data_IF_493337988606
#
_entry.id   IF_493337988606
#
_cell.length_a   1.000
_cell.length_b   1.000
_cell.length_c   1.000
_cell.angle_alpha   90.00
_cell.angle_beta   90.00
_cell.angle_gamma   90.00
#
_symmetry.space_group_name_H-M   'P 1'
#
loop_
_entity.id
_entity.type
_entity.pdbx_description
1 polymer ?
#
# COMPACT_ATOMS: atom_id res chain seq x y z
N UNK A 1 16.13 15.52 40.60
CA UNK A 1 16.39 14.41 39.71
C UNK A 1 15.94 14.34 37.66
N UNK A 2 16.41 14.87 37.09
CA UNK A 2 16.56 14.54 35.83
C UNK A 2 16.56 12.94 35.58
N UNK A 3 15.94 12.39 34.99
CA UNK A 3 16.22 11.16 34.64
C UNK A 3 16.46 11.43 33.11
N UNK A 4 17.52 11.14 32.86
CA UNK A 4 18.53 11.28 31.49
C UNK A 4 17.84 9.68 30.68
N UNK A 5 16.89 9.55 30.23
CA UNK A 5 16.43 8.97 29.36
C UNK A 5 17.44 8.80 27.95
N UNK A 6 18.60 7.54 28.10
CA UNK A 6 19.95 7.13 27.06
C UNK A 6 19.04 6.59 26.28
N UNK A 7 18.73 6.72 24.82
CA UNK A 7 18.16 6.47 23.73
C UNK A 7 19.70 5.28 23.62
N UNK A 8 18.76 4.61 23.68
CA UNK A 8 19.53 3.15 23.48
C UNK A 8 19.19 2.55 22.04
N UNK A 9 20.23 3.38 21.05
CA UNK A 9 20.36 3.41 19.60
C UNK A 9 20.68 2.08 19.63
N UNK A 10 20.30 0.63 19.30
CA UNK A 10 20.35 -0.32 18.53
C UNK A 10 20.59 -0.54 17.55
N UNK A 11 21.56 -0.81 16.97
CA UNK A 11 22.03 -1.09 15.60
C UNK A 11 21.61 -1.96 15.03
N UNK A 12 19.80 -2.30 15.76
CA UNK A 12 19.30 -3.66 15.12
C UNK A 12 18.83 -3.05 14.07
N UNK A 13 18.71 -3.54 12.89
CA UNK A 13 18.32 -3.85 11.51
C UNK A 13 17.14 -4.49 11.53
N UNK A 14 16.09 -3.52 11.67
CA UNK A 14 14.46 -4.47 11.07
C UNK A 14 13.91 -4.37 9.90
N UNK A 15 13.65 -5.56 9.64
CA UNK A 15 13.23 -6.07 8.08
C UNK A 15 11.70 -6.79 7.92
N UNK A 16 10.92 -5.62 6.71
CA UNK A 16 9.46 -6.60 6.50
C UNK A 16 9.51 -6.61 5.29
N UNK A 17 8.51 -7.51 4.67
CA UNK A 17 8.56 -7.58 3.46
C UNK A 17 6.73 -8.01 3.26
N UNK A 18 6.60 -7.36 1.96
CA UNK A 18 5.21 -6.67 2.28
C UNK A 18 4.77 -7.24 0.23
N UNK A 19 3.71 -8.22 -0.64
CA UNK A 19 3.28 -8.47 -1.65
C UNK A 19 3.01 -7.23 -2.37
N UNK A 20 3.02 -7.30 -3.94
CA UNK A 20 2.34 -6.72 -5.12
C UNK A 20 0.75 -6.96 -4.72
N UNK A 21 0.05 -6.00 -5.79
CA UNK A 21 -1.72 -6.61 -6.04
C UNK A 21 -1.82 -6.33 -7.15
N UNK A 22 -3.02 -6.77 -7.75
CA UNK A 22 -3.65 -6.36 -8.94
C UNK A 22 -5.22 -5.81 -8.74
N UNK A 23 -5.54 -5.11 -9.34
CA UNK A 23 -6.57 -4.46 -9.15
C UNK A 23 -7.68 -6.03 -10.05
N UNK A 24 -8.99 -6.44 -8.99
CA UNK A 24 -9.78 -6.71 -9.70
C UNK A 24 -11.12 -5.48 -10.43
N UNK A 25 -11.59 -4.91 -9.19
CA UNK A 25 -12.37 -3.91 -9.42
C UNK A 25 -11.77 -2.52 -9.10
N UNK A 26 -11.82 -1.34 -9.84
CA UNK A 26 -10.97 0.00 -9.15
C UNK A 26 -11.98 0.75 -8.52
N UNK A 27 -11.65 1.71 -7.30
CA UNK A 27 -12.24 2.16 -6.67
C UNK A 27 -12.15 3.29 -6.65
N UNK A 28 -11.60 4.28 -7.84
CA UNK A 28 -11.58 5.56 -8.12
C UNK A 28 -13.14 6.35 -8.10
N UNK A 29 -14.03 5.33 -8.46
CA UNK A 29 -14.98 6.11 -9.12
C UNK A 29 -16.37 6.02 -8.47
N UNK A 30 -16.62 4.84 -7.85
CA UNK A 30 -17.05 4.31 -6.27
C UNK A 30 -16.62 4.44 -5.21
N UNK A 31 -15.71 4.50 -4.99
CA UNK A 31 -15.08 4.84 -3.55
C UNK A 31 -15.01 2.87 -2.80
N UNK A 32 -15.66 2.03 -3.83
CA UNK A 32 -15.59 0.43 -3.64
C UNK A 32 -14.42 -0.47 -4.42
N UNK A 33 -13.72 -0.61 -4.32
CA UNK A 33 -12.26 -1.30 -4.93
C UNK A 33 -12.28 -2.91 -4.49
N UNK A 34 -11.28 -3.61 -5.70
CA UNK A 34 -11.03 -4.98 -4.96
C UNK A 34 -9.98 -5.34 -5.73
N UNK A 35 -8.82 -5.78 -4.93
CA UNK A 35 -7.39 -6.23 -5.60
C UNK A 35 -7.36 -7.84 -4.92
N UNK A 36 -6.37 -8.04 -5.56
CA UNK A 36 -5.61 -9.81 -5.32
C UNK A 36 -4.28 -9.74 -5.48
N UNK A 37 -3.83 -9.98 -4.08
CA UNK A 37 -2.21 -9.60 -3.24
C UNK A 37 -1.67 -10.76 -5.28
N UNK A 38 -0.09 -10.37 -5.18
CA UNK A 38 0.54 -11.42 -6.00
C UNK A 38 1.99 -11.45 -5.51
N UNK A 39 2.72 -12.07 -5.85
CA UNK A 39 3.99 -12.61 -5.51
C UNK A 39 5.11 -11.80 -5.09
N UNK A 40 5.12 -10.96 -6.43
CA UNK A 40 6.01 -10.05 -6.49
C UNK A 40 6.49 -9.17 -5.18
N UNK A 41 7.18 -8.38 -4.74
CA UNK A 41 7.70 -8.55 -3.12
C UNK A 41 8.25 -6.85 -3.21
N UNK A 42 7.87 -6.05 -2.18
CA UNK A 42 8.79 -5.32 -1.19
C UNK A 42 9.45 -5.17 0.24
N UNK A 43 10.31 -5.15 -0.06
CA UNK A 43 11.38 -5.45 1.41
C UNK A 43 11.66 -4.15 1.84
N UNK A 44 11.13 -3.59 3.06
CA UNK A 44 11.74 -2.43 3.49
C UNK A 44 12.56 -2.75 5.05
N UNK A 45 13.76 -2.44 4.71
CA UNK A 45 15.03 -2.58 6.13
C UNK A 45 14.79 -1.01 6.90
N UNK A 46 14.77 -1.18 8.04
CA UNK A 46 14.45 0.53 8.87
C UNK A 46 15.89 0.35 9.91
N UNK A 47 16.74 1.11 10.29
CA UNK A 47 17.36 1.52 11.32
C UNK A 47 17.48 2.32 12.31
N UNK A 48 17.15 2.40 13.13
CA UNK A 48 16.74 3.81 14.16
C UNK A 48 18.44 4.87 14.24
N UNK A 49 18.17 5.67 14.35
CA UNK A 49 19.31 6.73 14.56
C UNK A 49 19.63 7.30 15.25
N UNK A 50 20.81 8.22 15.98
CA UNK A 50 20.54 9.47 17.14
C UNK A 50 20.39 10.55 16.73
N UNK A 51 20.55 10.59 15.31
CA UNK A 51 20.47 12.04 14.66
C UNK A 51 19.42 12.60 14.59
N UNK A 52 18.05 12.27 14.68
CA UNK A 52 17.22 12.85 14.08
C UNK A 52 16.85 13.23 12.25
N UNK A 53 17.61 12.32 11.78
CA UNK A 53 17.69 12.54 10.43
C UNK A 53 16.91 11.22 9.97
N UNK A 54 16.39 11.38 8.46
CA UNK A 54 15.87 10.21 7.99
C UNK A 54 16.31 10.19 6.42
N UNK A 55 16.90 9.33 6.21
CA UNK A 55 17.71 8.92 5.35
C UNK A 55 17.23 7.96 4.48
N UNK A 56 16.76 8.10 3.37
CA UNK A 56 15.55 6.98 2.37
C UNK A 56 16.52 6.44 1.22
N UNK A 57 16.38 5.35 0.82
CA UNK A 57 16.89 4.51 -0.32
C UNK A 57 15.98 3.60 -1.06
N UNK A 58 15.93 4.16 -2.34
CA UNK A 58 14.72 3.44 -3.05
C UNK A 58 15.61 3.19 -3.76
N UNK A 59 15.28 1.18 -4.35
CA UNK A 59 15.68 0.59 -5.19
C UNK A 59 17.19 1.30 -5.54
N UNK A 60 18.24 1.32 -4.65
CA UNK A 60 19.91 2.05 -4.63
C UNK A 60 19.26 3.08 -5.79
N UNK A 61 17.92 3.83 -5.77
CA UNK A 61 17.96 4.78 -6.50
C UNK A 61 17.98 6.49 -5.60
N UNK A 62 19.05 7.46 -5.64
CA UNK A 62 18.55 8.11 -5.07
C UNK A 62 17.86 9.99 -5.58
N UNK A 63 17.03 9.38 -6.49
CA UNK A 63 16.22 9.93 -7.19
C UNK A 63 14.93 10.03 -6.60
N UNK A 64 14.52 8.91 -6.36
CA UNK A 64 13.14 8.34 -6.46
C UNK A 64 12.99 9.28 -5.25
N UNK A 65 11.47 9.95 -5.46
CA UNK A 65 10.43 10.60 -4.15
C UNK A 65 10.23 9.73 -2.99
N UNK A 66 11.32 10.09 -1.99
CA UNK A 66 10.68 9.82 -0.78
C UNK A 66 10.04 10.05 0.27
N UNK A 67 9.05 10.92 -0.20
CA UNK A 67 7.91 11.74 0.97
C UNK A 67 7.13 10.94 1.26
N UNK A 68 6.61 9.38 0.86
CA UNK A 68 5.74 8.31 1.31
C UNK A 68 6.49 7.89 2.48
N UNK A 69 7.80 7.34 2.73
CA UNK A 69 8.59 6.72 3.38
C UNK A 69 9.31 7.33 4.06
N UNK A 70 9.36 8.65 4.57
CA UNK A 70 9.15 9.72 5.61
C UNK A 70 8.35 9.71 6.25
N UNK A 71 7.01 9.95 5.47
CA UNK A 71 5.68 10.09 6.06
C UNK A 71 5.34 8.79 7.08
N UNK A 72 5.56 7.09 6.72
CA UNK A 72 5.53 6.26 7.24
C UNK A 72 6.53 6.48 8.89
N UNK A 73 7.46 6.73 8.38
CA UNK A 73 8.32 6.76 9.86
C UNK A 73 7.29 7.70 10.55
N UNK A 74 7.08 9.11 10.28
CA UNK A 74 6.96 10.28 11.09
C UNK A 74 5.48 9.61 11.83
N UNK A 75 4.38 8.97 10.99
CA UNK A 75 3.48 8.73 11.96
C UNK A 75 3.53 7.39 12.98
N UNK A 76 4.32 6.71 12.72
CA UNK A 76 5.05 5.35 13.45
C UNK A 76 5.66 6.25 14.68
N UNK A 77 7.05 7.22 14.41
CA UNK A 77 7.44 7.68 15.64
C UNK A 77 6.95 9.04 16.24
N UNK A 78 5.46 9.27 16.07
CA UNK A 78 4.39 9.79 16.54
C UNK A 78 4.03 9.12 17.83
N UNK A 79 3.88 7.72 17.68
CA UNK A 79 3.19 6.78 18.59
C UNK A 79 4.09 6.71 19.79
N UNK A 80 5.12 7.02 20.34
CA UNK A 80 6.59 7.06 20.93
C UNK A 80 6.71 8.39 21.29
N UNK A 81 7.48 8.35 22.53
CA UNK A 81 8.32 9.57 22.89
C UNK A 81 10.06 9.64 22.65
N UNK A 82 10.05 8.83 21.44
CA UNK A 82 11.57 9.00 21.10
C UNK A 82 12.00 9.57 20.25
N UNK A 83 13.28 10.48 20.58
CA UNK A 83 13.66 11.66 19.57
C UNK A 83 14.75 10.77 19.25
N UNK A 84 14.56 10.28 17.21
CA UNK A 84 15.60 9.70 17.07
C UNK A 84 15.32 9.59 15.46
N UNK A 85 16.21 9.47 14.49
CA UNK A 85 16.52 9.36 13.22
C UNK A 85 16.14 7.84 12.90
N UNK A 86 15.93 7.51 11.37
CA UNK A 86 16.47 6.68 10.87
C UNK A 86 16.91 6.53 9.54
N UNK A 87 17.27 5.37 9.00
CA UNK A 87 17.89 4.85 7.78
C UNK A 87 16.77 3.35 7.31
N UNK A 88 16.13 4.18 6.48
CA UNK A 88 15.03 3.43 5.52
C UNK A 88 15.95 2.81 4.13
N UNK A 89 15.80 1.67 3.81
CA UNK A 89 16.31 1.02 2.54
C UNK A 89 15.11 0.33 2.39
N UNK A 90 14.53 0.52 0.80
CA UNK A 90 13.16 0.11 -0.07
C UNK A 90 13.90 -0.58 -0.74
N UNK A 91 13.58 -1.92 -1.26
CA UNK A 91 13.78 -2.79 -2.09
C UNK A 91 12.41 -3.63 -2.66
N UNK A 92 12.70 -3.71 -4.23
CA UNK A 92 10.93 -3.74 -4.62
C UNK A 92 11.40 -4.46 -5.95
N UNK A 93 10.63 -5.70 -6.42
CA UNK A 93 10.42 -6.10 -7.63
C UNK A 93 9.16 -5.49 -8.31
N UNK A 94 8.21 -5.09 -7.72
CA UNK A 94 7.13 -4.14 -8.14
C UNK A 94 7.72 -3.03 -8.58
N UNK A 95 7.54 -3.09 -10.29
CA UNK A 95 7.46 -1.88 -11.30
C UNK A 95 6.94 -0.77 -10.64
N UNK A 96 7.66 0.58 -10.07
CA UNK A 96 7.39 1.84 -9.76
C UNK A 96 6.29 2.20 -10.97
N UNK A 97 5.09 2.78 -10.32
CA UNK A 97 4.17 3.44 -11.53
C UNK A 97 3.72 2.70 -12.02
N UNK A 98 3.49 1.43 -12.56
CA UNK A 98 3.06 0.45 -13.17
C UNK A 98 1.49 0.19 -12.65
N UNK A 99 0.93 0.47 -12.33
CA UNK A 99 -0.84 -0.21 -11.58
C UNK A 99 -0.72 -1.58 -10.81
N UNK A 100 0.69 -1.70 -9.86
CA UNK A 100 1.18 -2.80 -9.50
C UNK A 100 1.06 -2.93 -8.20
N UNK A 101 0.46 -1.88 -7.42
CA UNK A 101 0.46 -1.53 -6.02
C UNK A 101 2.06 -0.92 -5.34
N UNK A 102 3.04 -0.48 -5.85
CA UNK A 102 4.10 -0.26 -5.47
C UNK A 102 4.00 0.36 -4.51
N UNK A 103 3.37 1.22 -4.18
CA UNK A 103 3.16 2.53 -3.39
C UNK A 103 2.37 1.68 -1.94
N UNK A 104 2.04 1.14 -2.04
CA UNK A 104 0.91 0.42 -0.95
C UNK A 104 1.84 -0.17 -0.20
N UNK A 105 2.91 -1.20 -0.60
CA UNK A 105 3.26 -2.16 -0.67
C UNK A 105 4.43 -1.71 0.29
N UNK A 106 4.68 -0.75 -0.42
CA UNK A 106 6.33 0.37 -0.10
C UNK A 106 5.44 0.43 1.67
N UNK A 107 4.71 2.02 1.69
CA UNK A 107 4.12 1.87 2.80
C UNK A 107 3.87 0.92 3.87
N UNK A 108 3.23 -0.22 3.42
CA UNK A 108 3.25 -0.78 4.21
C UNK A 108 4.27 -1.58 4.95
N UNK A 109 5.47 -2.14 4.44
CA UNK A 109 6.59 -2.67 4.19
C UNK A 109 7.85 -1.60 5.52
N UNK A 110 7.61 -0.50 5.22
CA UNK A 110 8.05 0.72 6.19
C UNK A 110 7.40 0.43 7.50
N UNK A 111 5.95 0.78 7.46
CA UNK A 111 5.66 0.52 8.77
C UNK A 111 5.60 -0.79 9.32
N UNK A 112 5.61 -1.71 9.30
CA UNK A 112 5.45 -2.90 9.55
C UNK A 112 7.49 -2.33 10.24
N UNK A 113 8.59 -2.47 8.91
CA UNK A 113 9.55 -2.37 10.33
C UNK A 113 9.83 -1.31 10.77
N UNK A 114 8.69 0.00 10.85
CA UNK A 114 9.09 0.62 11.53
C UNK A 114 8.83 0.29 13.19
N UNK A 115 7.50 -0.12 13.19
CA UNK A 115 6.70 -0.65 14.23
C UNK A 115 7.46 -2.06 15.11
N UNK A 116 8.39 -3.00 14.33
CA UNK A 116 9.61 -3.54 14.85
C UNK A 116 10.42 -2.62 15.60
N UNK A 117 11.04 -2.09 14.68
CA UNK A 117 12.27 -0.81 15.40
C UNK A 117 11.56 -0.40 16.42
N UNK A 118 10.48 0.09 16.77
CA UNK A 118 9.96 0.84 17.98
C UNK A 118 9.71 0.05 19.10
N UNK A 119 9.51 -1.49 18.54
CA UNK A 119 8.85 -2.32 19.56
C UNK A 119 7.52 -2.43 19.72
N UNK A 120 6.68 -1.71 18.86
CA UNK A 120 5.15 -1.58 19.19
C UNK A 120 4.47 -2.68 18.59
N UNK A 121 3.39 -3.14 18.93
CA UNK A 121 2.53 -3.86 18.38
C UNK A 121 1.08 -3.12 18.48
N UNK A 122 0.51 -3.59 16.55
CA UNK A 122 -0.56 -2.93 16.27
C UNK A 122 -1.51 -4.33 15.59
N UNK A 123 -2.96 -3.87 15.97
CA UNK A 123 -3.64 -4.66 14.86
C UNK A 123 -3.61 -4.56 13.27
N UNK A 124 -3.74 -5.46 12.60
CA UNK A 124 -4.06 -5.49 11.13
C UNK A 124 -4.57 -4.16 10.70
N UNK A 125 -5.68 -3.59 11.28
CA UNK A 125 -6.50 -3.04 10.98
C UNK A 125 -5.72 -1.73 11.55
N UNK A 126 -5.14 -1.06 12.44
CA UNK A 126 -4.35 0.11 12.91
C UNK A 126 -3.23 -0.25 11.89
N UNK A 127 -2.57 -1.17 11.49
CA UNK A 127 -1.37 -0.74 10.26
C UNK A 127 -1.99 -0.63 8.95
N UNK A 128 -3.21 -1.02 8.74
CA UNK A 128 -4.18 -0.72 7.58
C UNK A 128 -4.41 1.01 7.42
N UNK A 129 -4.93 1.35 8.54
CA UNK A 129 -5.16 2.96 8.68
C UNK A 129 -3.74 3.64 8.89
N UNK A 130 -2.95 3.34 9.23
CA UNK A 130 -1.59 3.62 9.24
C UNK A 130 -0.90 4.15 7.86
N UNK A 131 -1.10 2.81 6.77
CA UNK A 131 -1.04 2.88 5.73
C UNK A 131 -1.52 3.49 4.58
N UNK A 132 -2.99 3.67 4.95
CA UNK A 132 -3.54 4.91 4.23
C UNK A 132 -3.23 6.02 4.66
N UNK A 133 -3.07 6.68 5.44
CA UNK A 133 -2.89 7.51 6.37
C UNK A 133 -1.96 8.29 5.58
N UNK A 134 -0.69 7.24 5.60
CA UNK A 134 0.58 7.88 4.96
C UNK A 134 0.80 8.00 3.63
N UNK A 135 -0.11 7.19 2.88
CA UNK A 135 -0.08 7.21 1.37
C UNK A 135 -1.48 8.45 0.91
N UNK A 136 -2.19 8.96 1.53
CA UNK A 136 -2.74 10.05 1.64
C UNK A 136 -2.05 11.77 2.32
N UNK A 137 -1.72 11.18 3.10
CA UNK A 137 -0.46 12.72 3.70
C UNK A 137 0.19 12.87 2.59
N UNK A 138 1.16 11.80 1.94
CA UNK A 138 1.88 11.84 0.97
C UNK A 138 1.61 12.37 -0.59
N UNK A 139 0.37 11.68 -0.56
CA UNK A 139 -0.17 12.34 -1.88
C UNK A 139 -0.57 11.67 -3.14
N UNK A 140 0.15 10.50 -2.91
CA UNK A 140 0.43 9.20 -3.69
C UNK A 140 -0.99 8.71 -4.09
N UNK A 141 -1.77 9.01 -3.28
CA UNK A 141 -3.41 8.30 -3.42
C UNK A 141 -4.27 9.19 -3.54
N UNK A 142 -5.47 9.03 -4.36
CA UNK A 142 -6.65 9.85 -4.26
C UNK A 142 -8.04 9.30 -3.02
N UNK A 143 -8.01 7.98 -3.31
CA UNK A 143 -8.88 7.17 -2.56
C UNK A 143 -8.74 6.57 -1.12
N UNK A 144 -7.24 6.78 -0.59
CA UNK A 144 -6.41 6.41 0.17
C UNK A 144 -6.14 4.58 -0.11
N UNK A 145 -6.74 4.05 -1.25
CA UNK A 145 -6.01 2.92 -1.62
C UNK A 145 -6.28 0.86 -1.09
N UNK A 146 -7.14 1.62 0.08
CA UNK A 146 -7.30 0.27 1.07
C UNK A 146 -7.27 -0.60 0.71
N UNK A 147 -8.47 -0.94 -0.58
CA UNK A 147 -8.13 -2.49 -1.28
C UNK A 147 -6.48 -2.76 -2.02
N UNK A 148 -6.15 -1.76 -2.29
CA UNK A 148 -4.57 -1.73 -2.97
C UNK A 148 -4.02 -2.57 -1.47
N UNK A 149 -3.67 -1.15 -0.13
CA UNK A 149 -2.95 -1.89 1.05
C UNK A 149 -3.24 -3.14 1.69
N UNK A 150 -5.06 -3.62 1.76
CA UNK A 150 -5.26 -4.81 2.23
C UNK A 150 -4.67 -6.50 1.36
N UNK A 151 -4.61 -5.73 -0.44
CA UNK A 151 -4.67 -6.80 -0.83
C UNK A 151 -2.71 -6.62 -0.86
N UNK A 152 -1.97 -6.24 -0.97
CA UNK A 152 -0.41 -6.52 -0.27
C UNK A 152 -0.51 -7.05 0.87
N UNK A 153 -0.98 -6.29 2.12
CA UNK A 153 -0.57 -6.60 3.41
C UNK A 153 -1.54 -8.16 3.96
N UNK A 154 -2.31 -8.43 3.76
CA UNK A 154 -3.13 -9.27 4.21
C UNK A 154 -3.38 -10.51 2.95
N UNK A 155 -2.91 -10.24 1.64
CA UNK A 155 -2.84 -11.41 0.69
C UNK A 155 -4.48 -11.83 0.37
N UNK A 156 -4.44 -12.59 -0.68
CA UNK A 156 -5.53 -13.24 -1.24
C UNK A 156 -6.39 -11.91 -1.77
N UNK A 157 -7.78 -11.84 -2.27
CA UNK A 157 -8.95 -11.28 -2.57
C UNK A 157 -9.74 -10.55 -1.72
N UNK A 158 -9.21 -9.34 -1.51
CA UNK A 158 -9.96 -8.08 -0.91
C UNK A 158 -10.99 -7.66 -1.74
N UNK A 159 -11.92 -7.22 -0.73
CA UNK A 159 -13.03 -6.15 -1.22
C UNK A 159 -13.06 -5.37 -0.04
N UNK A 160 -13.01 -4.09 -0.20
CA UNK A 160 -13.27 -2.65 0.55
C UNK A 160 -14.15 -2.02 -0.01
N UNK A 161 -14.49 -0.96 1.24
CA UNK A 161 -15.13 0.53 1.31
C UNK A 161 -13.82 1.68 1.55
N UNK A 162 -13.12 1.91 0.31
CA UNK A 162 -12.29 3.37 0.90
C UNK A 162 -12.82 4.49 1.84
N UNK A 163 -13.92 4.60 1.08
CA UNK A 163 -15.02 6.31 1.72
C UNK A 163 -14.65 5.55 3.21
N UNK A 164 -15.47 4.62 3.61
CA UNK A 164 -15.58 4.04 4.93
C UNK A 164 -14.28 3.85 5.27
N UNK A 165 -13.10 3.38 4.58
CA UNK A 165 -12.30 2.58 5.13
C UNK A 165 -12.57 1.67 5.96
N UNK A 166 -12.94 0.35 5.29
CA UNK A 166 -13.88 -0.71 5.92
C UNK A 166 -13.48 -2.04 4.67
N UNK A 167 -12.65 -2.80 5.51
CA UNK A 167 -12.55 -4.56 4.59
C UNK A 167 -14.16 -4.72 4.85
N UNK A 168 -14.18 -5.64 3.42
CA UNK A 168 -16.10 -5.73 3.41
C UNK A 168 -15.77 -6.98 3.45
N UNK A 169 -14.71 -7.60 2.63
CA UNK A 169 -14.30 -9.34 2.60
C UNK A 169 -12.75 -9.45 2.06
N UNK A 170 -12.16 -10.68 2.90
CA UNK A 170 -11.54 -11.46 2.49
C UNK A 170 -11.41 -12.72 2.10
N UNK A 171 -10.82 -13.65 0.85
CA UNK A 171 -10.73 -14.65 0.35
C UNK A 171 -9.60 -14.86 0.43
N UNK A 172 -9.31 -16.35 0.92
CA UNK A 172 -8.09 -16.70 0.10
C UNK A 172 -8.23 -17.36 -0.90
N UNK A 173 -7.63 -17.22 -2.31
CA UNK A 173 -7.58 -17.91 -3.39
C UNK A 173 -6.69 -19.01 -3.50
N UNK A 174 -7.01 -20.37 -3.26
CA UNK A 174 -6.54 -21.73 -3.48
C UNK A 174 -5.71 -21.90 -4.58
N UNK A 175 -6.49 -21.31 -5.59
CA UNK A 175 -5.84 -21.77 -7.31
C UNK A 175 -4.51 -20.76 -7.53
N UNK A 176 -3.55 -22.06 -8.46
CA UNK A 176 -2.57 -21.84 -8.71
C UNK A 176 -2.43 -20.75 -10.13
N UNK A 177 -2.71 -19.42 -10.20
CA UNK A 177 -2.98 -18.60 -10.89
C UNK A 177 -1.53 -18.02 -11.65
N UNK A 178 -1.02 -18.38 -12.68
CA UNK A 178 -0.01 -17.37 -13.07
C UNK A 178 -0.54 -15.98 -13.77
N UNK A 179 0.53 -15.12 -13.78
CA UNK A 179 -0.35 -13.81 -14.16
C UNK A 179 0.59 -13.13 -14.89
N UNK A 180 0.29 -13.09 -15.94
CA UNK A 180 1.43 -12.19 -16.97
C UNK A 180 0.97 -10.63 -16.63
N UNK A 181 2.09 -9.94 -17.03
CA UNK A 181 2.49 -8.59 -16.68
C UNK A 181 3.18 -7.96 -17.95
N UNK A 182 2.34 -7.26 -18.28
CA UNK A 182 3.05 -6.11 -19.55
C UNK A 182 2.98 -4.63 -18.94
N UNK A 183 4.62 -4.43 -18.45
CA UNK A 183 4.92 -2.86 -18.07
C UNK A 183 5.40 -2.39 -19.51
N UNK A 184 4.36 -1.41 -19.48
CA UNK A 184 4.91 0.31 -20.78
C UNK A 184 5.74 0.61 -20.45
N UNK A 185 6.46 1.34 -21.34
CA UNK A 185 7.73 2.29 -21.18
C UNK A 185 7.54 3.85 -20.27
N UNK A 186 6.22 4.01 -20.18
CA UNK A 186 5.92 5.33 -19.70
C UNK A 186 5.41 4.48 -18.50
N UNK A 187 5.40 5.61 -17.46
CA UNK A 187 4.97 5.51 -15.69
C UNK A 187 3.59 6.43 -15.95
N UNK A 188 2.67 5.63 -15.00
CA UNK A 188 1.24 6.47 -15.14
C UNK A 188 1.08 6.43 -13.20
N UNK A 189 0.49 7.51 -12.80
CA UNK A 189 0.03 7.59 -11.93
C UNK A 189 -1.26 7.96 -11.15
N UNK A 190 -1.62 7.64 -10.35
CA UNK A 190 -3.07 7.29 -9.72
C UNK A 190 -3.81 8.82 -10.16
N UNK A 191 -2.75 9.88 -9.26
CA UNK A 191 -3.08 11.45 -9.41
C UNK A 191 -2.91 12.13 -10.60
N UNK A 192 -2.79 11.16 -11.89
CA UNK A 192 -2.61 11.70 -13.13
C UNK A 192 -4.27 11.61 -13.47
N UNK A 193 -5.21 10.32 -12.87
CA UNK A 193 -6.54 10.26 -13.66
C UNK A 193 -7.39 11.20 -13.23
N UNK A 194 -7.85 11.61 -14.70
CA UNK A 194 -9.13 12.57 -14.77
C UNK A 194 -10.23 11.60 -14.68
N UNK A 195 -11.30 11.57 -13.70
CA UNK A 195 -12.50 10.98 -13.81
C UNK A 195 -13.86 11.47 -14.13
N UNK A 196 -14.41 11.32 -14.97
CA UNK A 196 -15.66 11.85 -15.16
C UNK A 196 -16.46 10.36 -16.09
N UNK A 197 -17.09 9.93 -15.04
CA UNK A 197 -18.05 8.87 -15.58
C UNK A 197 -19.46 9.23 -15.47
N UNK A 198 -20.22 8.60 -16.34
CA UNK A 198 -21.59 8.97 -16.22
C UNK A 198 -22.16 7.82 -14.99
N UNK A 199 -23.33 7.96 -14.48
CA UNK A 199 -24.41 7.32 -13.62
C UNK A 199 -24.21 5.50 -14.11
N UNK A 200 -24.81 5.72 -14.85
CA UNK A 200 -24.56 3.95 -15.93
C UNK A 200 -23.25 3.34 -15.48
N UNK A 201 -22.04 4.11 -15.99
CA UNK A 201 -20.56 3.90 -15.21
C UNK A 201 -20.22 3.58 -13.93
N UNK A 202 -21.32 3.94 -12.91
CA UNK A 202 -20.95 4.00 -11.40
C UNK A 202 -22.06 2.69 -11.14
N UNK A 203 -23.17 2.92 -11.68
CA UNK A 203 -23.85 0.82 -11.46
C UNK A 203 -23.67 0.16 -11.81
N UNK A 204 -22.43 -0.03 -12.88
CA UNK A 204 -21.59 -1.11 -13.50
C UNK A 204 -20.88 -1.91 -12.65
N UNK A 205 -20.12 -0.45 -12.20
CA UNK A 205 -18.62 -0.90 -11.21
C UNK A 205 -19.74 -1.49 -9.75
N UNK A 206 -20.44 -1.41 -9.67
CA UNK A 206 -21.23 -1.58 -8.06
C UNK A 206 -21.68 -3.18 -8.68
N UNK A 207 -22.27 -3.23 -9.50
CA UNK A 207 -22.30 -4.84 -10.18
C UNK A 207 -21.03 -5.28 -9.67
N UNK A 208 -19.82 -5.06 -10.65
CA UNK A 208 -18.68 -5.83 -10.42
C UNK A 208 -18.29 -6.28 -8.98
N UNK A 209 -18.59 -5.08 -8.02
CA UNK A 209 -18.14 -5.51 -6.78
C UNK A 209 -19.41 -6.76 -6.51
N UNK A 210 -20.19 -6.38 -6.41
CA UNK A 210 -21.01 -7.75 -5.94
C UNK A 210 -20.78 -8.95 -6.71
N UNK A 211 -20.57 -9.61 -7.97
CA UNK A 211 -19.98 -10.41 -8.73
C UNK A 211 -18.41 -10.90 -7.98
N UNK A 212 -18.09 -9.88 -7.76
CA UNK A 212 -16.37 -10.21 -7.03
C UNK A 212 -17.36 -10.82 -5.70
N UNK A 213 -17.54 -10.40 -5.03
CA UNK A 213 -18.35 -10.97 -3.50
C UNK A 213 -18.59 -12.48 -3.60
N UNK A 214 -19.86 -12.80 -4.78
CA UNK A 214 -20.43 -14.06 -5.09
C UNK A 214 -19.15 -14.80 -5.71
N UNK A 215 -18.06 -14.58 -6.03
CA UNK A 215 -16.75 -15.34 -6.12
C UNK A 215 -16.18 -15.15 -7.84
N UNK A 216 -17.29 -14.20 -8.66
CA UNK A 216 -16.84 -14.74 -10.02
C UNK A 216 -16.15 -13.29 -10.59
N UNK A 217 -14.96 -12.87 -9.46
CA UNK A 217 -13.78 -11.88 -9.82
C UNK A 217 -13.04 -12.18 -10.77
N UNK A 218 -12.95 -13.00 -11.52
CA UNK A 218 -12.18 -13.26 -12.91
C UNK A 218 -13.15 -12.36 -14.18
N UNK A 219 -14.36 -12.53 -14.21
CA UNK A 219 -15.25 -12.09 -14.41
C UNK A 219 -15.75 -10.55 -14.75
N UNK A 220 -15.52 -10.09 -13.05
CA UNK A 220 -15.44 -8.88 -12.92
C UNK A 220 -14.09 -8.17 -13.18
N UNK A 221 -13.00 -8.70 -12.90
CA UNK A 221 -12.03 -8.31 -13.25
C UNK A 221 -11.94 -7.75 -15.31
N UNK A 222 -12.04 -8.55 -15.73
CA UNK A 222 -12.31 -8.48 -17.34
C UNK A 222 -13.15 -7.15 -17.84
N UNK A 223 -14.52 -7.49 -16.81
CA UNK A 223 -15.39 -6.20 -17.10
C UNK A 223 -14.89 -4.97 -16.72
N UNK A 224 -14.22 -5.09 -16.11
CA UNK A 224 -13.85 -3.66 -15.46
C UNK A 224 -12.63 -3.14 -16.30
N UNK A 225 -11.49 -3.75 -16.65
CA UNK A 225 -10.46 -3.76 -17.85
C UNK A 225 -11.68 -3.06 -19.27
N UNK A 226 -12.23 -3.78 -19.57
CA UNK A 226 -13.30 -3.07 -21.10
C UNK A 226 -14.08 -2.11 -20.45
N UNK A 227 -14.34 -1.74 -19.22
CA UNK A 227 -15.16 -0.16 -19.18
C UNK A 227 -14.04 0.66 -18.79
N UNK A 228 -13.26 0.27 -18.22
CA UNK A 228 -11.91 1.30 -18.15
C UNK A 228 -11.51 1.83 -19.93
N UNK A 229 -11.08 0.59 -20.41
CA UNK A 229 -10.64 0.87 -21.95
C UNK A 229 -11.40 1.81 -22.68
N UNK A 230 -12.45 2.32 -22.50
CA UNK A 230 -13.40 3.05 -22.97
C UNK A 230 -13.68 4.81 -22.41
N UNK A 231 -12.38 4.88 -21.64
CA UNK A 231 -12.42 6.05 -21.02
C UNK A 231 -11.01 6.54 -21.23
#
# INVERSE_FOLDING_TARGET
>A
MLKYWICWVNDMKTLSTVHGAISIVNAIATGQGSALGISLETCAEVTLTSDNLVEVIINNDKSENTGLAQECFKLVKMKTSESCGAKITVNSDIPIGRGLKSSSAAATAIILSCLKAFEIVMTEKEILDLSVQASKNSGVTITGALDDTAACFLGGLVVTNNSSNELLSRVIVDDDYSILIHVPDHKSYTKDVNYSGSDEFIHSLDTLISMTLEGNYLSAMSLNGMIYSRI
#
